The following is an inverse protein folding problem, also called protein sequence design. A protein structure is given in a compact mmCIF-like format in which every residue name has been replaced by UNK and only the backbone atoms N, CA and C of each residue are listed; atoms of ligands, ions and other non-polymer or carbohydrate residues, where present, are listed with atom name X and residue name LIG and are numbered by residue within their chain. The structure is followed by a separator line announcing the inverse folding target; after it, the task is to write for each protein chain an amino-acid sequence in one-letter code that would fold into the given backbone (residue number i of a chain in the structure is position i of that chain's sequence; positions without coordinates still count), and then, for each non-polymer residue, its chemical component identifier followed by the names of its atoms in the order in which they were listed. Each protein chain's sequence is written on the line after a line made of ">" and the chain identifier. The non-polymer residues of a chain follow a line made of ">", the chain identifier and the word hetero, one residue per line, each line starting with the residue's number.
data_IF_466210361551
#
_entry.id   IF_466210361551
#
_cell.length_a   1.000
_cell.length_b   1.000
_cell.length_c   1.000
_cell.angle_alpha   90.00
_cell.angle_beta   90.00
_cell.angle_gamma   90.00
#
_symmetry.space_group_name_H-M   'P 1'
#
loop_
_entity.id
_entity.type
_entity.pdbx_description
1 polymer ?
#
# COMPACT_ATOMS: atom_id res chain seq x y z
N UNK A 1 -33.32 106.95 52.86
CA UNK A 1 -32.04 106.29 52.18
C UNK A 1 -32.51 104.82 52.44
N UNK A 2 -32.85 104.51 51.20
CA UNK A 2 -32.75 103.31 51.17
C UNK A 2 -31.49 102.39 50.54
N UNK A 3 -31.11 101.95 51.24
CA UNK A 3 -29.43 101.11 50.32
C UNK A 3 -30.21 99.94 49.67
N UNK A 4 -30.19 100.11 48.26
CA UNK A 4 -30.30 99.08 47.39
C UNK A 4 -28.65 98.18 47.34
N UNK A 5 -28.97 96.78 48.58
CA UNK A 5 -28.01 96.27 48.48
C UNK A 5 -28.13 94.62 47.23
N UNK A 6 -27.26 94.37 46.01
CA UNK A 6 -27.40 93.47 45.09
C UNK A 6 -26.72 92.28 45.55
N UNK A 7 -27.40 91.39 46.12
CA UNK A 7 -26.43 90.59 46.32
C UNK A 7 -26.69 89.10 45.42
N UNK A 8 -25.34 88.95 44.74
CA UNK A 8 -25.25 88.11 43.84
C UNK A 8 -24.61 86.70 44.24
N UNK A 9 -25.54 85.77 44.66
CA UNK A 9 -25.02 84.14 44.93
C UNK A 9 -24.44 83.35 44.08
N UNK A 10 -23.01 83.36 44.41
CA UNK A 10 -22.29 82.35 43.60
C UNK A 10 -22.43 81.09 44.48
N UNK A 11 -22.54 79.91 43.90
CA UNK A 11 -22.74 78.08 44.45
C UNK A 11 -21.77 78.46 45.63
N UNK A 12 -20.08 78.69 45.82
CA UNK A 12 -19.81 78.71 47.18
C UNK A 12 -19.26 80.55 47.77
N UNK A 13 -19.82 81.42 47.33
CA UNK A 13 -19.57 82.42 48.13
C UNK A 13 -20.36 83.60 47.79
N UNK A 14 -21.02 84.47 48.95
CA UNK A 14 -21.80 85.37 48.65
C UNK A 14 -20.72 86.74 49.18
N UNK A 15 -20.96 87.58 47.71
CA UNK A 15 -20.39 88.66 46.99
C UNK A 15 -21.65 89.87 47.79
N UNK A 16 -21.52 90.70 48.57
CA UNK A 16 -22.14 91.91 48.85
C UNK A 16 -21.38 92.98 48.01
N UNK A 17 -22.03 93.44 47.42
CA UNK A 17 -21.85 95.15 46.65
C UNK A 17 -22.15 96.01 46.75
N UNK A 18 -21.32 97.10 47.80
CA UNK A 18 -21.86 98.00 47.95
C UNK A 18 -21.98 99.13 47.05
N UNK A 19 -23.32 99.90 46.68
CA UNK A 19 -23.72 100.60 45.88
C UNK A 19 -22.90 101.89 45.04
N UNK A 20 -22.38 102.51 46.23
CA UNK A 20 -21.71 103.99 46.35
C UNK A 20 -21.03 104.32 45.59
N UNK A 21 -20.37 103.62 44.66
CA UNK A 21 -19.84 104.48 43.34
C UNK A 21 -20.25 103.68 42.08
N UNK A 22 -19.95 104.50 40.44
CA UNK A 22 -20.59 104.21 39.71
C UNK A 22 -19.16 103.19 39.09
N UNK A 23 -17.71 103.56 39.63
CA UNK A 23 -17.08 102.47 39.12
C UNK A 23 -17.21 100.99 39.45
N UNK A 24 -18.14 100.76 40.92
CA UNK A 24 -17.94 99.28 41.08
C UNK A 24 -18.93 98.34 40.05
N UNK A 25 -20.15 99.03 39.43
CA UNK A 25 -21.18 98.67 38.37
C UNK A 25 -20.15 98.33 37.28
N UNK A 26 -19.55 99.36 36.50
CA UNK A 26 -18.43 98.93 35.10
C UNK A 26 -17.32 97.76 35.80
N UNK A 27 -17.40 97.73 36.75
CA UNK A 27 -15.77 96.49 36.79
C UNK A 27 -16.70 95.30 37.15
N UNK A 28 -18.16 95.00 37.70
CA UNK A 28 -19.12 94.18 37.58
C UNK A 28 -19.58 93.85 36.15
N UNK A 29 -19.74 94.72 35.33
CA UNK A 29 -20.44 94.51 33.73
C UNK A 29 -18.80 94.32 33.27
N UNK A 30 -17.55 94.72 33.01
CA UNK A 30 -16.53 94.02 32.51
C UNK A 30 -16.28 92.81 33.11
N UNK A 31 -16.35 92.59 33.84
CA UNK A 31 -16.17 90.89 34.37
C UNK A 31 -17.19 90.27 33.75
N UNK A 32 -18.07 90.63 33.82
CA UNK A 32 -19.57 89.61 33.07
C UNK A 32 -18.82 89.53 31.50
N UNK A 33 -19.09 90.21 31.26
CA UNK A 33 -18.46 90.59 29.55
C UNK A 33 -16.92 89.65 29.07
N UNK A 34 -16.18 89.68 30.13
CA UNK A 34 -14.70 88.39 30.22
C UNK A 34 -15.24 87.51 30.39
N UNK A 35 -16.34 87.15 31.41
CA UNK A 35 -16.54 85.82 31.60
C UNK A 35 -17.14 85.12 30.84
N UNK A 36 -18.47 86.09 29.80
CA UNK A 36 -19.19 85.66 28.37
C UNK A 36 -17.88 85.25 27.68
N UNK A 37 -17.16 86.18 27.68
CA UNK A 37 -15.97 85.74 26.65
C UNK A 37 -15.03 84.72 26.26
N UNK A 38 -15.34 84.19 27.79
CA UNK A 38 -14.18 83.11 28.54
C UNK A 38 -14.91 81.64 28.19
N UNK A 39 -16.04 81.94 28.33
CA UNK A 39 -17.34 80.73 27.93
C UNK A 39 -17.45 80.34 26.81
N UNK A 40 -17.93 81.43 25.68
CA UNK A 40 -17.14 81.46 23.78
C UNK A 40 -16.09 80.94 23.74
N UNK A 41 -15.10 81.24 24.41
CA UNK A 41 -13.93 80.45 23.55
C UNK A 41 -14.07 78.84 24.53
N UNK A 42 -14.40 78.84 25.13
CA UNK A 42 -14.42 77.05 25.93
C UNK A 42 -15.28 76.04 24.56
N UNK A 43 -16.55 77.18 24.70
CA UNK A 43 -16.94 76.47 23.79
C UNK A 43 -17.03 76.46 21.98
N UNK A 44 -15.84 76.70 21.80
CA UNK A 44 -15.18 76.78 20.69
C UNK A 44 -14.43 75.65 20.33
N UNK A 45 -13.75 75.63 21.52
CA UNK A 45 -12.62 74.63 21.83
C UNK A 45 -13.14 73.50 21.44
N UNK A 46 -14.35 73.31 22.53
CA UNK A 46 -14.91 71.96 22.69
C UNK A 46 -15.70 71.49 21.41
N UNK A 47 -15.56 72.49 20.72
CA UNK A 47 -16.35 72.13 19.30
C UNK A 47 -14.83 72.00 18.03
N UNK A 48 -14.09 72.70 18.47
CA UNK A 48 -13.37 72.35 17.57
C UNK A 48 -12.43 71.20 17.76
N UNK A 49 -12.26 70.44 19.41
CA UNK A 49 -12.07 68.86 19.47
C UNK A 49 -12.90 67.65 18.88
N UNK A 50 -14.37 68.47 18.86
CA UNK A 50 -14.98 67.17 18.68
C UNK A 50 -15.14 67.00 16.97
N UNK A 51 -14.89 67.85 16.07
CA UNK A 51 -14.55 68.29 14.80
C UNK A 51 -13.10 67.00 14.68
N UNK A 52 -12.21 67.69 15.10
CA UNK A 52 -11.27 67.02 14.80
C UNK A 52 -11.00 65.55 15.41
N UNK A 53 -11.61 65.13 16.24
CA UNK A 53 -12.13 63.84 17.08
C UNK A 53 -12.83 63.08 15.62
N UNK A 54 -14.11 63.33 15.10
CA UNK A 54 -14.97 63.30 13.89
C UNK A 54 -14.08 63.08 12.98
N UNK A 55 -12.88 63.84 12.51
CA UNK A 55 -11.65 63.79 11.57
C UNK A 55 -11.02 62.56 11.23
N UNK A 56 -10.57 62.49 12.60
CA UNK A 56 -9.49 62.02 12.61
C UNK A 56 -10.16 60.31 12.87
N UNK A 57 -11.40 60.27 13.49
CA UNK A 57 -12.38 58.75 13.05
C UNK A 57 -12.62 58.26 12.17
N UNK A 58 -13.07 59.24 11.28
CA UNK A 58 -13.29 59.08 9.86
C UNK A 58 -11.91 58.49 8.76
N UNK A 59 -10.66 59.22 8.71
CA UNK A 59 -9.52 58.70 8.59
C UNK A 59 -9.06 57.77 8.97
N UNK A 60 -9.53 57.47 10.17
CA UNK A 60 -9.12 55.54 10.40
C UNK A 60 -10.17 54.71 10.07
N UNK A 61 -11.37 54.53 10.05
CA UNK A 61 -12.34 54.17 9.01
C UNK A 61 -12.12 53.84 7.86
N UNK A 62 -11.43 54.94 7.55
CA UNK A 62 -11.26 54.79 5.48
C UNK A 62 -10.08 53.81 5.02
N UNK A 63 -8.83 54.31 6.68
CA UNK A 63 -7.93 53.66 5.89
C UNK A 63 -7.91 52.28 6.56
N UNK A 64 -8.68 51.51 7.93
CA UNK A 64 -9.18 50.37 7.64
C UNK A 64 -9.84 49.70 6.22
N UNK A 65 -11.19 50.79 5.87
CA UNK A 65 -11.57 49.97 4.79
C UNK A 65 -10.79 49.70 3.61
N UNK A 66 -9.42 50.07 3.49
CA UNK A 66 -8.83 50.43 1.80
C UNK A 66 -7.92 49.39 2.07
N UNK A 67 -7.69 49.05 3.67
CA UNK A 67 -6.34 48.04 3.98
C UNK A 67 -7.43 46.79 3.96
N UNK A 68 -8.53 46.85 4.44
CA UNK A 68 -9.05 45.12 4.36
C UNK A 68 -9.50 44.69 2.92
N UNK A 69 -9.88 45.96 1.91
CA UNK A 69 -10.35 45.69 0.66
C UNK A 69 -8.97 44.85 -0.57
N UNK A 70 -7.68 45.74 0.30
CA UNK A 70 -6.50 45.25 -0.48
C UNK A 70 -6.14 43.93 -0.04
N UNK A 71 -6.86 43.43 1.17
CA UNK A 71 -6.28 42.15 2.16
C UNK A 71 -6.88 41.10 0.97
N UNK A 72 -8.25 41.52 1.07
CA UNK A 72 -9.07 40.60 0.54
C UNK A 72 -9.04 40.31 -0.90
N UNK A 73 -8.68 41.36 -1.58
CA UNK A 73 -8.39 41.48 -2.98
C UNK A 73 -7.00 40.42 -3.52
N UNK A 74 -6.29 40.46 -2.53
CA UNK A 74 -4.87 39.90 -2.44
C UNK A 74 -4.86 38.15 -2.20
N UNK A 75 -6.03 37.79 -1.11
CA UNK A 75 -6.56 36.77 -1.12
C UNK A 75 -7.17 36.08 -2.03
N UNK A 76 -7.95 36.86 -2.56
CA UNK A 76 -8.82 36.48 -4.01
C UNK A 76 -7.68 35.86 -4.92
N UNK A 77 -7.23 36.66 -5.35
CA UNK A 77 -5.39 36.37 -6.64
C UNK A 77 -4.76 35.00 -5.97
N UNK A 78 -4.81 35.04 -4.68
CA UNK A 78 -3.99 33.97 -4.12
C UNK A 78 -4.69 32.83 -4.47
N UNK A 79 -6.10 32.68 -3.94
CA UNK A 79 -6.77 31.46 -4.17
C UNK A 79 -6.75 31.30 -5.89
N UNK A 80 -7.07 32.02 -6.92
CA UNK A 80 -6.96 31.70 -7.93
C UNK A 80 -6.24 31.08 -8.79
N UNK A 81 -4.95 31.71 -7.95
CA UNK A 81 -3.48 31.38 -8.55
C UNK A 81 -2.95 29.88 -8.25
N UNK A 82 -3.73 29.61 -6.91
CA UNK A 82 -3.55 27.98 -6.59
C UNK A 82 -4.20 27.37 -6.90
N UNK A 83 -5.57 28.13 -7.66
CA UNK A 83 -6.11 26.68 -8.34
C UNK A 83 -5.98 26.53 -10.17
N UNK A 84 -5.35 28.17 -10.38
CA UNK A 84 -4.67 27.40 -11.96
C UNK A 84 -3.60 26.69 -12.01
N UNK A 85 -2.82 26.78 -10.71
CA UNK A 85 -2.00 25.81 -10.43
C UNK A 85 -1.98 24.09 -10.55
N UNK A 86 -3.38 23.76 -9.93
CA UNK A 86 -4.21 22.54 -9.63
C UNK A 86 -4.24 21.97 -10.75
N UNK A 87 -4.83 23.26 -11.42
CA UNK A 87 -5.54 22.38 -13.17
C UNK A 87 -4.40 22.56 -13.74
N UNK A 88 -3.04 23.14 -14.01
CA UNK A 88 -2.21 22.57 -14.18
C UNK A 88 -1.50 21.11 -14.16
N UNK A 89 -1.78 21.08 -13.08
CA UNK A 89 -0.99 19.90 -12.31
C UNK A 89 -2.20 18.49 -12.94
N UNK A 90 -3.27 18.76 -12.82
CA UNK A 90 -4.33 17.72 -13.50
C UNK A 90 -3.87 17.46 -14.75
N UNK A 91 -3.67 18.34 -15.92
CA UNK A 91 -3.57 18.61 -17.48
C UNK A 91 -2.34 17.61 -17.39
N UNK A 92 -1.36 18.10 -16.77
CA UNK A 92 -0.08 17.36 -16.61
C UNK A 92 0.18 15.95 -16.36
N UNK A 93 -0.78 15.35 -15.33
CA UNK A 93 -0.96 14.13 -15.28
C UNK A 93 -1.64 13.26 -16.42
N UNK A 94 -3.26 14.06 -17.24
CA UNK A 94 -3.61 13.65 -17.81
C UNK A 94 -2.88 13.08 -19.12
N UNK A 95 -1.74 13.98 -19.48
CA UNK A 95 -1.04 13.89 -20.85
C UNK A 95 -0.06 12.54 -20.27
N UNK A 96 0.14 12.43 -19.02
CA UNK A 96 0.91 10.89 -18.75
C UNK A 96 0.84 9.89 -19.04
N UNK A 97 -0.58 10.37 -18.75
CA UNK A 97 -1.66 8.84 -18.76
C UNK A 97 -2.11 8.69 -20.20
N UNK A 98 -2.21 9.44 -20.69
CA UNK A 98 -2.32 9.31 -22.21
C UNK A 98 -1.07 8.51 -23.08
N UNK A 99 -0.17 9.12 -22.58
CA UNK A 99 1.71 8.39 -23.20
C UNK A 99 1.52 6.94 -23.28
N UNK A 100 1.17 6.98 -21.56
CA UNK A 100 0.87 5.23 -20.97
C UNK A 100 0.44 4.43 -21.98
N UNK A 101 -0.96 4.80 -22.18
CA UNK A 101 -1.88 3.97 -22.77
C UNK A 101 -1.51 3.71 -24.25
N UNK A 102 -0.92 5.20 -24.81
CA UNK A 102 -0.26 5.04 -26.21
C UNK A 102 0.94 3.89 -26.37
N UNK A 103 1.37 3.76 -25.30
CA UNK A 103 2.95 3.13 -25.15
C UNK A 103 2.48 1.24 -25.10
N UNK A 104 1.56 1.04 -24.07
CA UNK A 104 0.59 -0.10 -24.09
C UNK A 104 -0.36 -0.68 -25.21
N UNK A 105 -0.59 0.01 -25.51
CA UNK A 105 -1.22 0.30 -27.41
C UNK A 105 -0.37 -0.53 -28.02
N UNK A 106 0.96 -0.10 -27.94
CA UNK A 106 1.70 -0.28 -28.94
C UNK A 106 2.31 -1.62 -28.51
N UNK A 107 2.78 -1.84 -27.59
CA UNK A 107 3.05 -3.45 -27.42
C UNK A 107 2.43 -4.30 -27.18
N UNK A 108 0.68 -4.12 -27.25
CA UNK A 108 -0.14 -4.94 -27.32
C UNK A 108 -0.14 -5.15 -28.90
N UNK A 109 0.01 -4.46 -29.65
CA UNK A 109 -0.58 -4.26 -31.19
C UNK A 109 0.84 -5.54 -31.85
N UNK A 110 1.89 -5.24 -31.07
CA UNK A 110 3.67 -5.59 -30.85
C UNK A 110 3.37 -7.38 -30.98
N UNK A 111 2.65 -7.25 -29.89
CA UNK A 111 2.62 -8.73 -29.10
C UNK A 111 1.33 -9.83 -29.88
N UNK A 112 0.42 -9.02 -30.43
CA UNK A 112 -0.08 -9.82 -31.51
C UNK A 112 0.21 -10.18 -32.86
N UNK A 113 1.26 -8.81 -33.13
CA UNK A 113 2.25 -9.17 -34.46
C UNK A 113 3.02 -10.37 -34.35
N UNK A 114 3.77 -10.58 -32.88
CA UNK A 114 4.21 -11.66 -32.96
C UNK A 114 3.80 -13.05 -32.65
N UNK A 115 2.26 -13.14 -31.91
CA UNK A 115 1.57 -14.14 -31.86
C UNK A 115 0.87 -14.87 -32.77
N UNK A 116 0.20 -13.99 -34.13
CA UNK A 116 0.40 -13.87 -35.35
C UNK A 116 1.50 -14.87 -36.02
N UNK A 117 2.60 -13.87 -35.61
CA UNK A 117 3.77 -14.29 -36.43
C UNK A 117 3.69 -16.19 -36.32
N UNK A 118 3.27 -16.57 -35.12
CA UNK A 118 3.97 -18.10 -34.73
C UNK A 118 2.78 -19.31 -34.76
N UNK A 119 1.92 -18.80 -34.89
CA UNK A 119 0.18 -18.88 -35.09
C UNK A 119 0.37 -19.32 -36.94
N UNK A 120 1.28 -18.68 -37.46
CA UNK A 120 1.41 -18.82 -39.20
C UNK A 120 2.08 -20.11 -39.63
N UNK A 121 2.83 -21.03 -38.76
CA UNK A 121 3.73 -21.59 -39.10
C UNK A 121 3.52 -23.57 -38.70
N UNK A 122 2.54 -23.75 -37.44
CA UNK A 122 2.69 -25.15 -37.23
C UNK A 122 1.56 -25.92 -37.20
N UNK A 123 1.28 -26.60 -37.96
CA UNK A 123 0.16 -27.49 -38.45
C UNK A 123 0.22 -28.28 -37.06
N UNK A 124 -1.16 -29.16 -36.90
CA UNK A 124 -0.48 -30.46 -35.52
C UNK A 124 -1.52 -31.35 -36.63
N UNK A 125 -1.21 -32.62 -36.50
CA UNK A 125 -2.18 -34.11 -36.75
C UNK A 125 -1.85 -34.95 -35.35
N UNK A 126 -3.14 -35.67 -35.51
CA UNK A 126 -2.74 -36.77 -34.20
C UNK A 126 -2.19 -37.88 -34.87
N UNK A 127 -1.77 -37.99 -36.06
CA UNK A 127 -1.17 -39.24 -36.47
C UNK A 127 0.13 -39.15 -37.61
N UNK A 128 1.03 -39.80 -37.44
CA UNK A 128 2.02 -39.59 -39.11
C UNK A 128 0.86 -39.89 -40.70
N UNK A 129 0.21 -40.63 -40.09
CA UNK A 129 -0.69 -41.05 -41.52
C UNK A 129 -1.63 -40.24 -41.88
N UNK A 130 -1.98 -39.44 -41.30
CA UNK A 130 -2.55 -38.16 -41.84
C UNK A 130 -2.32 -36.82 -42.06
N UNK A 131 -0.77 -36.82 -41.11
CA UNK A 131 0.13 -35.76 -42.08
C UNK A 131 0.82 -35.93 -42.75
N UNK A 132 0.80 -37.44 -43.68
CA UNK A 132 1.39 -38.05 -45.06
C UNK A 132 0.42 -37.98 -45.72
N UNK A 133 -1.51 -37.48 -46.01
CA UNK A 133 -1.69 -37.59 -46.38
C UNK A 133 -2.00 -36.36 -46.95
N UNK A 134 -1.76 -35.58 -46.04
CA UNK A 134 -1.67 -33.88 -46.44
C UNK A 134 -0.38 -33.35 -46.53
N UNK A 135 -0.13 -33.39 -48.09
CA UNK A 135 0.93 -32.98 -48.76
C UNK A 135 0.98 -31.58 -49.21
N UNK A 136 -0.24 -30.94 -49.28
CA UNK A 136 -0.55 -29.65 -49.67
C UNK A 136 0.16 -28.17 -49.00
N UNK A 137 1.27 -28.74 -48.60
CA UNK A 137 2.02 -27.57 -47.97
C UNK A 137 3.19 -27.42 -48.48
N UNK A 138 3.54 -26.22 -48.66
CA UNK A 138 4.85 -25.58 -48.97
C UNK A 138 5.83 -26.38 -48.54
N UNK A 139 7.15 -26.33 -48.90
CA UNK A 139 8.66 -26.82 -48.45
C UNK A 139 8.78 -26.26 -47.35
N UNK A 140 9.97 -26.51 -46.36
CA UNK A 140 9.70 -25.96 -45.12
C UNK A 140 8.72 -25.57 -43.87
N UNK A 141 7.58 -26.02 -44.18
CA UNK A 141 6.32 -25.87 -43.21
C UNK A 141 6.44 -27.24 -41.88
N UNK A 142 5.84 -26.75 -41.00
CA UNK A 142 6.28 -27.08 -39.55
C UNK A 142 5.26 -27.75 -39.24
N UNK A 143 5.17 -29.19 -38.94
CA UNK A 143 4.50 -29.58 -37.76
C UNK A 143 4.44 -30.23 -37.06
N UNK A 144 3.59 -30.77 -36.16
CA UNK A 144 3.88 -31.56 -34.62
C UNK A 144 2.48 -32.79 -34.77
N UNK A 145 2.97 -34.31 -34.49
CA UNK A 145 2.39 -34.99 -34.34
C UNK A 145 2.23 -35.40 -32.83
N UNK A 146 1.28 -35.80 -32.05
CA UNK A 146 1.08 -35.81 -31.11
C UNK A 146 0.20 -36.50 -30.72
N UNK A 147 -0.36 -37.95 -31.00
CA UNK A 147 -0.99 -38.96 -30.56
C UNK A 147 -1.03 -40.05 -31.46
N UNK A 148 0.40 -40.10 -32.31
CA UNK A 148 0.26 -41.42 -33.05
C UNK A 148 0.28 -42.76 -31.80
N UNK A 149 -0.13 -43.97 -32.60
CA UNK A 149 -0.15 -45.10 -31.77
C UNK A 149 0.92 -46.29 -31.47
N UNK A 150 2.10 -44.66 -32.34
CA UNK A 150 3.49 -45.55 -32.48
C UNK A 150 4.43 -44.41 -31.66
N UNK A 151 4.58 -44.62 -30.51
CA UNK A 151 4.70 -43.30 -29.31
C UNK A 151 6.49 -42.83 -30.37
N UNK A 152 7.11 -43.44 -31.28
CA UNK A 152 8.65 -42.74 -31.94
C UNK A 152 8.39 -41.85 -33.32
N UNK A 153 6.59 -41.88 -33.07
CA UNK A 153 6.26 -41.28 -34.48
C UNK A 153 5.39 -39.73 -34.14
N UNK A 154 5.76 -39.49 -32.70
CA UNK A 154 4.94 -38.30 -32.27
C UNK A 154 6.58 -37.81 -32.31
N UNK A 155 6.49 -36.12 -32.34
CA UNK A 155 7.11 -34.81 -32.54
C UNK A 155 7.29 -34.16 -33.45
N UNK A 156 8.16 -33.19 -34.01
CA UNK A 156 7.60 -32.26 -35.02
C UNK A 156 8.63 -32.77 -36.40
N UNK A 157 8.04 -32.50 -37.23
CA UNK A 157 8.00 -33.10 -39.04
C UNK A 157 7.97 -31.56 -39.31
N UNK A 158 9.16 -31.99 -40.62
CA UNK A 158 9.45 -30.56 -41.30
C UNK A 158 9.12 -31.41 -43.19
N UNK A 159 8.52 -30.39 -43.45
CA UNK A 159 8.11 -30.76 -45.17
C UNK A 159 9.30 -30.52 -46.03
N UNK A 160 9.54 -31.51 -47.10
CA UNK A 160 10.61 -31.50 -47.83
C UNK A 160 9.91 -31.53 -49.64
N UNK A 161 9.90 -30.85 -50.37
CA UNK A 161 9.27 -30.41 -51.21
C UNK A 161 8.43 -29.96 -51.65
N UNK A 162 7.91 -29.41 -52.88
CA UNK A 162 6.79 -28.11 -52.87
C UNK A 162 5.08 -28.69 -52.46
N UNK A 163 4.67 -28.08 -52.17
CA UNK A 163 3.04 -28.04 -51.94
C UNK A 163 2.27 -29.22 -53.25
N UNK A 164 1.87 -30.31 -52.77
CA UNK A 164 0.74 -31.16 -53.19
C UNK A 164 2.02 -32.55 -54.23
N UNK A 165 3.30 -32.13 -53.33
CA UNK A 165 4.75 -33.36 -54.09
C UNK A 165 5.44 -33.49 -52.56
N UNK A 166 6.22 -34.84 -52.54
CA UNK A 166 7.38 -34.69 -51.32
C UNK A 166 6.99 -35.82 -49.86
N UNK A 167 7.81 -35.50 -48.75
CA UNK A 167 7.66 -36.01 -47.78
C UNK A 167 7.63 -35.00 -46.66
N UNK A 168 6.92 -35.89 -45.81
CA UNK A 168 7.53 -35.13 -44.66
C UNK A 168 8.52 -35.99 -44.12
N UNK A 169 9.22 -35.24 -43.33
CA UNK A 169 10.81 -35.97 -42.09
C UNK A 169 10.83 -35.25 -40.99
N UNK A 170 10.91 -36.46 -40.35
CA UNK A 170 10.84 -36.06 -38.62
C UNK A 170 12.18 -35.11 -38.60
N UNK A 171 12.19 -34.19 -37.42
CA UNK A 171 12.89 -33.35 -37.47
C UNK A 171 13.95 -34.58 -36.32
N UNK A 172 15.46 -34.41 -36.64
CA UNK A 172 16.23 -35.18 -35.43
C UNK A 172 16.12 -34.02 -34.04
N UNK A 173 16.11 -32.81 -34.76
CA UNK A 173 15.92 -31.78 -33.19
C UNK A 173 14.27 -31.66 -32.89
N UNK A 174 14.52 -32.18 -31.97
CA UNK A 174 13.51 -31.55 -31.01
C UNK A 174 13.84 -30.47 -30.20
N UNK A 175 13.27 -28.91 -30.32
CA UNK A 175 13.83 -28.05 -29.46
C UNK A 175 13.66 -28.43 -28.32
N UNK A 176 14.28 -27.80 -27.40
CA UNK A 176 13.94 -28.74 -25.98
C UNK A 176 12.32 -27.86 -25.72
N UNK A 177 11.38 -28.16 -25.91
CA UNK A 177 9.86 -27.81 -24.90
C UNK A 177 10.31 -26.72 -24.06
N UNK A 178 10.25 -25.26 -25.09
CA UNK A 178 11.15 -24.01 -24.06
C UNK A 178 10.01 -24.26 -22.72
N UNK A 179 10.59 -24.80 -21.68
CA UNK A 179 9.96 -24.87 -20.37
C UNK A 179 9.77 -23.16 -19.91
N UNK A 180 10.05 -22.46 -21.03
CA UNK A 180 9.01 -20.99 -21.07
C UNK A 180 7.94 -21.02 -21.18
N UNK A 181 7.32 -22.11 -21.21
CA UNK A 181 6.04 -22.28 -20.93
C UNK A 181 5.54 -21.69 -19.65
N UNK A 182 5.62 -20.43 -18.86
CA UNK A 182 5.77 -19.46 -18.04
C UNK A 182 6.33 -20.03 -17.29
N UNK A 183 7.62 -19.21 -17.32
CA UNK A 183 8.44 -18.97 -16.12
C UNK A 183 7.19 -18.58 -15.07
N UNK A 184 6.59 -19.51 -14.26
CA UNK A 184 5.79 -19.42 -13.24
C UNK A 184 6.44 -18.78 -12.17
N UNK A 185 6.16 -17.34 -12.75
CA UNK A 185 6.48 -16.30 -11.33
C UNK A 185 5.60 -16.43 -9.96
N UNK A 186 4.85 -17.01 -10.17
CA UNK A 186 4.43 -18.13 -9.28
C UNK A 186 5.37 -18.80 -8.12
N UNK A 187 6.18 -17.57 -7.60
CA UNK A 187 6.82 -18.18 -6.26
C UNK A 187 5.77 -18.97 -5.46
N UNK A 188 5.99 -20.11 -5.66
CA UNK A 188 5.41 -21.31 -4.30
C UNK A 188 6.08 -20.72 -3.32
N UNK A 189 5.46 -19.56 -2.38
CA UNK A 189 5.38 -19.91 -1.14
C UNK A 189 5.31 -20.97 -0.17
N UNK A 190 6.10 -21.17 0.43
CA UNK A 190 6.83 -22.60 1.58
C UNK A 190 5.38 -22.53 2.65
N UNK A 191 4.55 -22.78 1.98
CA UNK A 191 3.14 -22.99 3.00
C UNK A 191 3.43 -24.41 4.32
N UNK A 192 3.15 -23.73 5.48
CA UNK A 192 3.13 -24.87 6.42
C UNK A 192 1.59 -25.82 6.24
N UNK A 193 0.31 -25.29 5.93
CA UNK A 193 -0.26 -26.28 5.08
C UNK A 193 0.06 -27.13 4.15
N UNK A 194 -0.42 -28.58 4.79
CA UNK A 194 -0.48 -29.88 3.56
C UNK A 194 -1.66 -30.30 2.54
N UNK A 195 -2.62 -29.23 3.22
CA UNK A 195 -3.63 -29.23 1.61
C UNK A 195 -3.17 -28.20 0.80
N UNK A 196 -2.82 -28.75 -0.23
CA UNK A 196 -2.87 -27.90 -1.90
C UNK A 196 -4.58 -27.95 -1.84
N UNK A 197 -5.20 -26.44 -2.09
CA UNK A 197 -6.27 -26.28 -2.52
C UNK A 197 -6.82 -26.80 -4.13
N UNK A 198 -5.71 -27.35 -4.78
CA UNK A 198 -5.89 -27.74 -6.17
C UNK A 198 -6.30 -28.82 -6.05
N UNK A 199 -6.29 -29.55 -5.52
CA UNK A 199 -6.93 -31.55 -5.57
C UNK A 199 -8.08 -31.79 -4.74
N UNK A 200 -9.24 -30.99 -4.65
CA UNK A 200 -10.74 -31.40 -3.86
C UNK A 200 -11.52 -31.82 -4.90
N UNK A 201 -11.58 -33.24 -4.25
CA UNK A 201 -12.87 -33.32 -4.86
C UNK A 201 -14.39 -32.78 -4.64
N UNK A 202 -14.95 -31.98 -4.95
CA UNK A 202 -16.43 -31.46 -4.86
C UNK A 202 -17.67 -32.59 -4.60
N UNK A 203 -18.60 -32.49 -3.34
CA UNK A 203 -19.59 -33.89 -3.03
C UNK A 203 -18.76 -34.84 -2.96
N UNK A 204 -17.95 -35.02 -2.61
CA UNK A 204 -17.29 -36.54 -2.33
C UNK A 204 -17.07 -36.24 -0.32
N UNK A 205 -17.18 -38.19 -0.28
CA UNK A 205 -17.10 -38.00 1.22
C UNK A 205 -16.10 -39.64 0.93
N UNK A 206 -15.06 -40.04 1.89
CA UNK A 206 -14.22 -40.99 2.42
C UNK A 206 -15.02 -42.52 2.85
N UNK A 207 -14.95 -43.57 2.45
CA UNK A 207 -15.62 -44.56 3.27
C UNK A 207 -14.20 -44.92 4.20
N UNK A 208 -14.93 -44.80 5.45
CA UNK A 208 -13.89 -45.26 6.57
C UNK A 208 -13.55 -46.36 6.92
N UNK A 209 -14.02 -47.35 6.02
CA UNK A 209 -13.82 -49.13 6.34
C UNK A 209 -13.27 -49.48 4.76
N UNK A 210 -12.87 -48.84 4.04
CA UNK A 210 -12.63 -48.88 2.66
C UNK A 210 -11.04 -47.63 1.91
N UNK A 211 -11.40 -46.60 2.57
CA UNK A 211 -10.45 -45.60 2.06
C UNK A 211 -11.30 -45.15 0.50
N UNK A 212 -12.05 -45.89 0.16
CA UNK A 212 -12.48 -45.28 -1.43
C UNK A 212 -13.63 -44.15 -0.96
N UNK A 213 -13.69 -43.39 -2.08
CA UNK A 213 -14.34 -41.87 -2.24
C UNK A 213 -15.52 -42.79 -2.58
N UNK A 214 -16.69 -41.78 -2.00
CA UNK A 214 -17.87 -41.87 -2.65
C UNK A 214 -18.68 -40.31 -2.87
N UNK A 215 -20.09 -40.69 -3.88
CA UNK A 215 -20.79 -39.17 -3.97
C UNK A 215 -21.56 -39.10 -2.97
N UNK A 216 -21.34 -37.60 -2.38
CA UNK A 216 -22.23 -37.40 -0.98
C UNK A 216 -22.22 -35.53 -0.73
N UNK A 217 -23.24 -35.25 -1.73
CA UNK A 217 -23.00 -33.85 -1.54
C UNK A 217 -23.19 -33.21 -0.31
N UNK A 218 -22.31 -32.13 -0.07
CA UNK A 218 -22.25 -31.11 1.04
C UNK A 218 -20.37 -31.13 1.22
N UNK A 219 -19.73 -32.38 0.86
CA UNK A 219 -18.61 -32.79 1.10
C UNK A 219 -17.89 -32.28 0.70
N UNK A 220 -16.42 -32.15 0.72
CA UNK A 220 -15.18 -32.32 0.34
C UNK A 220 -14.45 -32.95 0.88
N UNK A 221 -13.27 -33.64 -0.62
CA UNK A 221 -12.25 -35.08 0.03
C UNK A 221 -10.98 -34.45 -0.62
N UNK A 222 -9.67 -34.43 -0.29
CA UNK A 222 -8.47 -34.20 -0.89
C UNK A 222 -8.20 -35.13 -1.72
N UNK A 223 -7.28 -35.24 -2.57
CA UNK A 223 -6.01 -35.92 -3.34
C UNK A 223 -4.88 -36.77 -2.50
N UNK A 224 -4.73 -37.82 -2.25
CA UNK A 224 -3.61 -38.39 -1.28
C UNK A 224 -2.17 -37.02 -1.32
N UNK A 225 -2.37 -36.71 0.28
CA UNK A 225 -1.69 -35.49 1.06
C UNK A 225 -0.34 -36.28 1.69
N UNK A 226 0.93 -36.60 0.71
CA UNK A 226 1.98 -36.67 1.66
C UNK A 226 2.62 -36.47 2.75
N UNK A 227 2.46 -37.65 4.12
CA UNK A 227 2.70 -37.24 5.06
C UNK A 227 3.78 -38.64 5.28
N UNK A 228 4.48 -38.04 6.69
CA UNK A 228 5.53 -38.94 7.21
C UNK A 228 4.50 -39.72 8.62
N UNK A 229 5.55 -40.92 8.23
CA UNK A 229 4.72 -42.14 9.33
C UNK A 229 5.03 -41.80 11.15
N UNK A 230 4.15 -42.08 11.90
CA UNK A 230 4.02 -41.79 13.46
C UNK A 230 3.98 -40.67 13.54
N UNK A 231 3.64 -39.33 12.81
CA UNK A 231 3.80 -38.08 12.76
C UNK A 231 2.60 -36.90 13.60
N UNK A 232 2.11 -36.29 13.95
CA UNK A 232 1.42 -35.96 14.73
C UNK A 232 0.67 -34.53 13.33
N UNK A 233 -0.23 -34.94 13.65
CA UNK A 233 -0.61 -33.10 12.49
C UNK A 233 -1.96 -32.89 13.17
N UNK A 234 -2.24 -31.60 12.59
CA UNK A 234 -3.17 -30.85 13.66
C UNK A 234 -4.04 -30.14 11.85
N UNK A 235 -5.25 -30.31 12.20
CA UNK A 235 -6.56 -30.04 11.17
C UNK A 235 -7.51 -28.98 11.67
N UNK A 236 -7.75 -28.45 10.99
CA UNK A 236 -8.30 -26.94 11.34
C UNK A 236 -10.03 -27.35 11.25
N UNK A 237 -10.39 -28.10 10.11
CA UNK A 237 -11.78 -28.97 10.05
C UNK A 237 -11.90 -30.45 9.94
N UNK A 238 -12.21 -31.73 10.20
CA UNK A 238 -12.19 -32.56 9.63
C UNK A 238 -13.56 -33.62 9.72
N UNK A 239 -14.19 -34.72 9.30
CA UNK A 239 -14.81 -35.61 9.25
C UNK A 239 -14.13 -36.64 8.97
N UNK A 240 -13.87 -37.17 8.07
CA UNK A 240 -12.85 -38.84 8.47
C UNK A 240 -11.17 -38.23 7.72
N UNK A 241 -10.53 -39.14 8.34
CA UNK A 241 -9.12 -39.20 7.82
C UNK A 241 -8.70 -40.41 7.90
N UNK A 242 -8.63 -40.58 6.07
CA UNK A 242 -8.31 -42.30 5.57
C UNK A 242 -6.29 -41.92 5.25
N UNK A 243 -5.93 -43.08 5.86
CA UNK A 243 -4.68 -43.05 5.80
C UNK A 243 -3.94 -44.59 5.48
N UNK A 244 -2.61 -44.41 4.22
CA UNK A 244 -2.81 -45.47 3.29
C UNK A 244 -1.47 -45.29 3.19
N UNK A 245 -0.70 -46.55 2.78
CA UNK A 245 0.87 -47.09 2.19
C UNK A 245 1.69 -46.23 1.44
N UNK A 246 2.67 -46.55 0.98
CA UNK A 246 3.26 -45.90 0.19
C UNK A 246 2.79 -46.78 -1.24
N UNK A 247 2.22 -47.45 -1.91
CA UNK A 247 1.08 -47.85 -2.60
C UNK A 247 -0.06 -47.17 -2.42
N UNK A 248 -0.70 -46.82 -1.85
CA UNK A 248 -1.96 -46.16 -1.60
C UNK A 248 -2.60 -47.18 -0.82
N UNK A 249 -2.58 -48.19 -0.68
CA UNK A 249 -3.58 -49.08 -0.08
C UNK A 249 -3.93 -48.66 1.14
N UNK A 250 -5.32 -48.83 1.43
CA UNK A 250 -6.06 -48.45 3.09
C UNK A 250 -5.46 -49.11 4.37
N UNK A 251 -4.78 -48.44 4.88
CA UNK A 251 -4.70 -48.61 6.30
C UNK A 251 -5.19 -48.60 7.39
N UNK A 252 -5.48 -47.84 7.68
CA UNK A 252 -6.51 -47.37 8.87
C UNK A 252 -7.76 -45.91 8.46
N UNK A 253 -8.74 -45.34 9.54
CA UNK A 253 -9.23 -44.26 9.28
C UNK A 253 -9.72 -43.97 10.96
N UNK A 254 -9.44 -42.88 10.87
CA UNK A 254 -10.11 -41.80 12.47
C UNK A 254 -11.20 -40.86 11.70
N UNK A 255 -12.58 -40.55 13.11
CA UNK A 255 -13.38 -39.99 12.42
C UNK A 255 -12.80 -38.97 13.22
N UNK A 256 -13.01 -37.79 12.52
CA UNK A 256 -12.67 -36.55 13.07
C UNK A 256 -13.76 -35.58 14.03
N UNK A 257 -13.64 -34.80 14.49
CA UNK A 257 -14.35 -33.76 15.74
C UNK A 257 -15.13 -32.34 14.68
N UNK A 258 -15.16 -32.36 13.63
CA UNK A 258 -15.92 -31.40 12.60
C UNK A 258 -15.01 -29.97 13.00
N UNK A 259 -14.38 -29.97 13.76
CA UNK A 259 -13.77 -28.85 14.62
C UNK A 259 -11.88 -29.16 14.28
N UNK A 260 -11.29 -28.34 15.39
CA UNK A 260 -9.81 -28.57 15.57
C UNK A 260 -9.86 -30.08 16.02
N UNK A 261 -8.95 -30.87 15.16
CA UNK A 261 -8.58 -32.03 15.41
C UNK A 261 -7.11 -32.01 15.42
N UNK A 262 -6.22 -33.54 16.39
CA UNK A 262 -4.62 -33.43 16.50
C UNK A 262 -5.31 -35.14 16.71
N UNK A 263 -4.08 -36.07 15.58
CA UNK A 263 -3.65 -37.27 15.86
C UNK A 263 -2.67 -37.43 15.08
N UNK A 264 -2.09 -38.88 15.35
CA UNK A 264 -1.15 -39.05 14.75
C UNK A 264 -0.87 -40.23 13.66
N UNK A 265 -0.27 -40.24 12.88
CA UNK A 265 -0.58 -41.00 11.63
C UNK A 265 0.42 -42.37 11.72
N UNK A 266 -0.83 -43.87 11.43
CA UNK A 266 0.36 -44.83 11.60
C UNK A 266 1.59 -45.28 11.07
N UNK A 267 2.26 -46.22 11.74
CA UNK A 267 4.05 -46.23 11.77
C UNK A 267 3.99 -46.37 10.08
N UNK A 268 2.96 -47.23 9.44
CA UNK A 268 3.47 -47.68 7.75
C UNK A 268 2.26 -46.24 7.03
N UNK A 269 2.12 -45.65 7.51
CA UNK A 269 1.47 -44.55 6.30
C UNK A 269 2.25 -43.73 5.70
N UNK A 270 1.69 -43.51 4.68
CA UNK A 270 2.61 -42.40 3.76
C UNK A 270 2.32 -41.67 2.90
N UNK A 271 0.64 -41.47 3.08
CA UNK A 271 -0.41 -40.69 2.22
C UNK A 271 -1.43 -40.46 3.40
N UNK A 272 -2.41 -39.50 3.39
CA UNK A 272 -3.71 -39.31 3.65
C UNK A 272 -4.86 -38.88 2.94
N UNK A 273 -5.92 -38.73 3.27
CA UNK A 273 -7.06 -38.05 2.79
C UNK A 273 -7.70 -37.56 3.89
N UNK A 274 -8.29 -36.41 3.37
CA UNK A 274 -8.92 -36.02 4.28
C UNK A 274 -10.67 -35.54 4.38
N UNK A 275 -11.99 -35.64 4.69
CA UNK A 275 -13.18 -35.82 4.33
C UNK A 275 -13.42 -34.18 4.82
N UNK A 276 -13.53 -32.88 4.59
CA UNK A 276 -14.31 -31.99 5.36
C UNK A 276 -15.35 -31.22 4.92
N UNK A 277 -16.48 -30.44 5.38
CA UNK A 277 -17.48 -30.06 5.06
C UNK A 277 -17.45 -29.34 3.81
N UNK A 278 -17.76 -28.71 2.74
CA UNK A 278 -17.80 -28.55 1.56
C UNK A 278 -17.59 -26.92 1.88
N UNK A 279 -18.04 -25.73 2.57
CA UNK A 279 -18.54 -24.61 2.78
C UNK A 279 -17.13 -24.29 3.91
N UNK A 280 -16.85 -24.87 4.39
CA UNK A 280 -15.66 -24.89 5.29
C UNK A 280 -14.10 -25.14 4.54
N UNK A 281 -12.71 -24.36 4.87
CA UNK A 281 -11.56 -24.31 4.82
C UNK A 281 -10.75 -25.15 5.38
N UNK A 282 -10.13 -26.19 4.62
CA UNK A 282 -9.61 -27.22 5.51
C UNK A 282 -7.79 -26.51 5.50
N UNK A 283 -7.67 -26.29 7.08
CA UNK A 283 -5.92 -26.63 7.00
C UNK A 283 -5.60 -27.75 7.59
N UNK A 284 -4.35 -28.73 6.99
CA UNK A 284 -3.71 -29.40 8.04
C UNK A 284 -2.16 -28.99 8.45
N UNK A 285 -1.35 -28.81 9.23
CA UNK A 285 -0.77 -28.54 10.01
C UNK A 285 0.68 -29.43 10.64
N UNK A 286 1.87 -29.66 10.82
CA UNK A 286 2.47 -30.63 11.84
C UNK A 286 2.37 -30.15 12.47
N UNK A 287 2.03 -31.07 13.67
CA UNK A 287 2.46 -31.03 15.94
C UNK A 287 0.71 -30.91 16.01
N UNK A 288 1.05 -30.68 17.03
CA UNK A 288 -0.23 -30.52 17.94
C UNK A 288 -1.21 -29.20 17.72
N UNK A 289 -0.68 -28.14 17.59
CA UNK A 289 -1.56 -27.17 17.62
C UNK A 289 -1.66 -26.36 16.16
N UNK A 290 -2.80 -25.42 15.93
CA UNK A 290 -2.64 -24.71 14.65
C UNK A 290 -2.14 -23.36 15.45
N UNK A 291 -0.03 -23.53 14.33
CA UNK A 291 0.67 -22.57 14.83
C UNK A 291 0.87 -21.71 13.35
N UNK A 292 0.26 -20.24 13.27
CA UNK A 292 0.71 -19.61 12.31
C UNK A 292 0.16 -20.45 10.80
N UNK A 293 -0.70 -20.70 10.12
CA UNK A 293 -1.35 -21.57 8.96
C UNK A 293 -0.80 -20.41 8.16
N UNK A 294 0.04 -21.04 7.01
CA UNK A 294 0.16 -20.12 5.88
C UNK A 294 -0.55 -20.94 4.52
N UNK A 295 -1.71 -20.73 4.15
CA UNK A 295 -2.49 -21.47 3.14
C UNK A 295 -1.55 -21.34 1.68
N UNK A 296 -1.78 -22.66 0.49
CA UNK A 296 -1.14 -22.89 -0.09
C UNK A 296 -1.75 -21.71 -1.18
N UNK A 297 -1.53 -20.66 -1.44
CA UNK A 297 -1.58 -19.60 -2.05
C UNK A 297 -0.40 -19.02 -3.37
N UNK A 298 -0.90 -19.15 -4.83
CA UNK A 298 -0.17 -18.44 -5.47
C UNK A 298 0.12 -17.12 -4.97
N UNK A 299 1.16 -16.59 -4.97
CA UNK A 299 1.54 -15.29 -4.96
C UNK A 299 1.13 -15.01 -6.16
N UNK A 300 0.22 -13.96 -6.64
CA UNK A 300 0.65 -12.95 -8.33
C UNK A 300 2.19 -12.48 -8.16
N UNK A 301 2.83 -12.00 -8.79
CA UNK A 301 3.77 -11.92 -9.02
C UNK A 301 3.95 -10.47 -8.77
N UNK A 302 2.35 -9.47 -8.63
CA UNK A 302 2.39 -7.93 -8.44
C UNK A 302 2.41 -8.45 -6.82
N UNK A 303 1.77 -9.35 -6.07
CA UNK A 303 1.54 -9.35 -4.81
C UNK A 303 2.69 -9.31 -3.95
N UNK A 304 3.71 -10.33 -4.11
CA UNK A 304 5.27 -10.05 -4.04
C UNK A 304 6.10 -8.71 -4.03
N UNK A 305 5.93 -8.65 -5.54
CA UNK A 305 6.26 -6.87 -5.85
C UNK A 305 5.97 -5.89 -4.96
N UNK A 306 4.60 -5.55 -4.65
CA UNK A 306 3.99 -4.62 -3.78
C UNK A 306 4.49 -4.70 -2.31
N UNK A 307 4.57 -6.12 -2.21
CA UNK A 307 5.47 -6.44 -0.47
C UNK A 307 6.54 -5.77 -0.61
N UNK A 308 7.42 -5.77 -1.42
CA UNK A 308 9.18 -5.75 -1.76
C UNK A 308 8.86 -4.25 -1.59
N UNK A 309 8.41 -3.66 -1.92
CA UNK A 309 8.29 -2.41 -2.05
C UNK A 309 7.54 -1.36 -1.15
N UNK A 310 6.47 -2.19 -0.49
CA UNK A 310 6.67 -2.05 1.19
C UNK A 310 7.59 -1.97 1.75
N UNK A 311 7.76 -3.22 2.35
CA UNK A 311 9.27 -3.30 2.49
C UNK A 311 10.32 -2.48 2.84
N UNK A 312 10.67 -1.81 1.16
CA UNK A 312 11.59 -0.72 1.34
C UNK A 312 11.05 0.22 1.27
N UNK A 313 10.00 0.63 1.59
CA UNK A 313 9.72 2.26 1.73
C UNK A 313 9.74 2.50 3.14
N UNK A 314 8.91 1.38 3.34
CA UNK A 314 9.15 1.46 5.41
C UNK A 314 10.59 1.12 6.01
N UNK A 315 11.72 0.36 5.29
CA UNK A 315 12.98 0.59 5.65
C UNK A 315 13.32 1.70 5.50
N UNK A 316 13.12 2.87 4.48
CA UNK A 316 13.45 4.09 3.97
C UNK A 316 12.98 5.31 4.91
N UNK A 317 11.38 4.92 5.84
CA UNK A 317 11.05 6.01 6.61
C UNK A 317 10.91 5.74 7.70
N UNK A 318 11.89 4.17 8.16
CA UNK A 318 11.81 3.86 9.52
C UNK A 318 10.27 3.76 10.21
N UNK A 319 9.45 3.05 9.37
CA UNK A 319 7.94 2.51 9.76
C UNK A 319 8.04 1.35 11.16
N UNK A 320 9.37 0.89 11.21
CA UNK A 320 8.79 -0.13 11.86
C UNK A 320 9.53 0.28 13.46
N UNK A 321 8.73 -0.88 14.41
CA UNK A 321 8.99 -0.37 15.61
C UNK A 321 9.88 -1.29 16.57
N UNK A 322 10.76 -0.69 17.32
CA UNK A 322 11.65 -1.66 17.95
C UNK A 322 10.84 -2.06 19.44
N UNK A 323 11.19 -3.66 19.28
CA UNK A 323 10.39 -4.42 20.67
C UNK A 323 11.56 -4.76 21.53
N UNK A 324 12.21 -4.91 21.33
CA UNK A 324 13.46 -5.20 22.13
C UNK A 324 14.19 -3.79 23.07
N UNK A 325 14.52 -4.33 24.22
CA UNK A 325 15.47 -3.54 24.89
C UNK A 325 16.48 -2.71 24.48
N UNK A 326 16.59 -1.66 24.04
CA UNK A 326 17.80 -0.77 23.23
C UNK A 326 19.12 -0.60 24.12
N UNK A 327 19.96 -1.84 24.16
CA UNK A 327 21.42 -1.48 24.95
C UNK A 327 22.32 -0.50 23.93
N UNK A 328 23.63 0.21 24.63
CA UNK A 328 24.28 0.91 23.92
C UNK A 328 25.88 0.45 24.58
N UNK A 329 27.00 0.31 23.19
CA UNK A 329 28.12 0.31 23.62
C UNK A 329 28.37 1.76 24.01
N UNK A 330 30.11 1.70 24.88
CA UNK A 330 31.07 2.28 25.16
C UNK A 330 30.85 3.96 24.35
N UNK A 331 31.02 3.64 23.08
CA UNK A 331 30.14 5.01 22.37
C UNK A 331 28.83 5.77 22.39
N UNK A 332 27.95 5.18 23.29
CA UNK A 332 26.19 5.48 23.33
C UNK A 332 25.87 5.21 22.03
N UNK A 333 26.17 3.77 21.33
CA UNK A 333 25.42 3.78 20.20
C UNK A 333 24.68 2.30 20.23
N UNK A 334 23.96 1.99 19.57
CA UNK A 334 22.74 0.83 19.69
C UNK A 334 23.40 -0.05 19.10
N UNK A 335 23.56 -1.35 20.43
CA UNK A 335 23.96 -2.48 20.01
C UNK A 335 22.92 -3.57 19.13
N UNK A 336 23.15 -3.83 17.95
CA UNK A 336 22.57 -4.78 17.38
C UNK A 336 22.85 -6.32 17.79
N UNK A 337 21.78 -7.35 17.88
CA UNK A 337 20.79 -7.25 17.01
C UNK A 337 19.47 -6.58 18.13
N UNK A 338 18.66 -6.09 16.97
CA UNK A 338 17.56 -5.49 17.21
C UNK A 338 16.28 -6.21 17.00
N UNK A 339 15.12 -6.70 18.24
CA UNK A 339 13.99 -6.66 17.18
C UNK A 339 12.81 -5.75 17.08
N UNK A 340 12.43 -5.94 15.82
CA UNK A 340 11.28 -4.91 15.32
C UNK A 340 10.32 -5.61 14.70
N UNK A 341 8.85 -5.15 14.66
CA UNK A 341 7.65 -5.05 14.37
C UNK A 341 7.80 -4.21 13.45
N UNK A 342 6.71 -4.78 11.73
CA UNK A 342 6.66 -3.73 10.51
C UNK A 342 5.37 -3.52 10.72
N UNK A 343 4.95 -2.54 9.84
CA UNK A 343 3.42 -2.02 9.92
C UNK A 343 2.34 -2.85 9.11
N UNK A 344 2.61 -4.08 8.61
CA UNK A 344 1.76 -5.60 8.58
C UNK A 344 2.12 -6.14 9.75
N UNK A 345 2.30 -6.02 10.96
CA UNK A 345 2.44 -6.82 12.22
C UNK A 345 3.69 -8.07 12.26
N UNK A 346 4.01 -8.03 10.49
CA UNK A 346 5.49 -9.21 10.54
C UNK A 346 6.61 -8.46 12.10
N UNK A 347 7.52 -9.57 12.14
CA UNK A 347 8.35 -9.78 12.89
C UNK A 347 9.65 -9.30 12.51
N UNK A 348 10.83 -9.35 12.51
CA UNK A 348 12.15 -8.97 12.52
C UNK A 348 13.17 -8.48 13.12
N UNK A 349 14.69 -8.77 12.51
CA UNK A 349 15.64 -8.13 13.32
C UNK A 349 16.18 -6.98 12.35
N UNK A 350 16.70 -5.90 13.07
CA UNK A 350 17.57 -4.82 12.42
C UNK A 350 18.48 -5.14 13.12
N UNK A 351 19.78 -5.64 11.95
CA UNK A 351 21.24 -5.41 12.32
C UNK A 351 21.83 -3.68 12.14
N UNK A 352 22.69 -3.11 12.86
CA UNK A 352 23.38 -2.27 12.55
C UNK A 352 24.57 -2.28 12.54
N UNK A 353 25.82 -2.24 11.25
CA UNK A 353 27.08 -2.56 11.19
C UNK A 353 27.98 -1.20 11.41
N UNK A 354 28.96 -0.89 12.05
CA UNK A 354 29.57 0.14 12.53
C UNK A 354 30.76 -0.51 12.07
N UNK A 355 32.04 0.92 11.41
CA UNK A 355 33.36 0.70 10.80
C UNK A 355 34.01 0.87 12.25
N UNK A 356 35.24 0.87 12.11
CA UNK A 356 36.24 1.05 13.57
C UNK A 356 36.13 2.62 13.92
N UNK A 357 35.47 3.62 13.28
CA UNK A 357 35.36 5.14 13.68
C UNK A 357 34.19 5.00 14.33
N UNK A 358 33.32 3.77 13.92
CA UNK A 358 32.17 3.86 14.91
C UNK A 358 31.10 3.84 14.14
N UNK A 359 31.26 4.60 12.59
CA UNK A 359 30.08 5.13 11.50
C UNK A 359 29.51 3.92 11.58
N UNK A 360 28.16 4.10 10.84
CA UNK A 360 27.58 3.04 10.30
C UNK A 360 28.33 2.80 8.90
N UNK A 361 28.21 1.68 8.39
CA UNK A 361 28.55 1.28 7.25
C UNK A 361 27.10 0.62 6.47
N UNK A 362 26.38 -0.36 7.16
CA UNK A 362 25.30 -0.94 6.72
C UNK A 362 24.19 -1.24 7.43
N UNK A 363 23.06 -0.79 7.39
CA UNK A 363 21.47 -1.01 8.26
C UNK A 363 21.22 -2.13 7.26
N UNK A 364 20.76 -3.17 8.15
CA UNK A 364 20.05 -4.38 7.45
C UNK A 364 18.87 -4.94 8.40
N UNK A 365 17.76 -5.31 7.56
CA UNK A 365 16.44 -5.95 8.40
C UNK A 365 16.18 -7.02 7.94
N UNK A 366 15.48 -7.99 8.95
CA UNK A 366 14.75 -9.04 8.59
C UNK A 366 13.25 -8.75 8.35
N UNK A 367 12.45 -9.12 7.55
CA UNK A 367 10.93 -9.04 7.22
C UNK A 367 10.10 -10.57 7.30
N UNK A 368 9.98 -11.01 8.55
CA UNK A 368 9.81 -12.45 8.77
C UNK A 368 7.84 -12.49 8.64
N UNK A 369 7.08 -12.78 7.70
CA UNK A 369 6.25 -12.77 7.50
C UNK A 369 5.49 -14.61 7.31
N UNK A 370 4.30 -14.72 6.71
CA UNK A 370 3.66 -15.13 6.45
C UNK A 370 4.23 -15.94 4.60
N UNK A 371 5.18 -15.27 4.31
CA UNK A 371 5.39 -15.36 2.83
C UNK A 371 6.67 -15.49 2.54
N UNK A 372 7.33 -15.28 3.44
CA UNK A 372 8.65 -16.21 3.99
C UNK A 372 9.24 -15.18 4.65
N UNK A 373 10.62 -15.43 4.37
CA UNK A 373 11.74 -13.83 5.29
C UNK A 373 12.55 -13.26 4.24
N UNK A 374 12.53 -12.22 4.33
CA UNK A 374 12.83 -11.13 3.31
C UNK A 374 14.02 -10.11 4.28
N UNK A 375 15.32 -10.08 3.29
CA UNK A 375 16.30 -9.21 4.53
C UNK A 375 16.49 -8.01 3.12
N UNK A 376 16.04 -7.22 3.80
CA UNK A 376 16.92 -5.67 3.11
C UNK A 376 17.81 -4.75 4.14
N UNK A 377 18.57 -4.60 2.93
CA UNK A 377 19.73 -3.97 3.34
C UNK A 377 19.82 -2.30 2.08
N UNK A 378 20.76 -1.71 3.10
CA UNK A 378 20.96 -0.47 2.75
C UNK A 378 22.38 0.38 3.21
N UNK A 379 23.44 0.22 2.39
CA UNK A 379 24.92 0.71 3.14
C UNK A 379 24.68 2.19 3.34
N UNK A 380 25.76 2.58 4.41
CA UNK A 380 25.35 4.10 5.12
C UNK A 380 25.35 5.16 3.96
N UNK A 381 24.78 5.98 4.88
CA UNK A 381 24.62 7.27 3.69
C UNK A 381 26.15 8.24 4.04
N UNK A 382 26.81 8.44 2.66
CA UNK A 382 28.08 9.28 2.76
C UNK A 382 27.91 10.40 2.99
N UNK A 383 28.15 11.16 4.57
CA UNK A 383 28.17 12.51 4.35
C UNK A 383 29.40 13.43 4.07
N UNK A 384 29.13 14.53 2.79
CA UNK A 384 30.40 15.29 2.72
C UNK A 384 29.89 16.42 3.16
N UNK A 385 30.87 17.62 4.16
CA UNK A 385 29.90 18.55 4.54
C UNK A 385 28.92 18.70 5.07
N UNK A 386 28.22 17.78 5.68
CA UNK A 386 27.49 17.95 6.74
C UNK A 386 26.01 17.37 5.95
N UNK A 387 25.99 17.11 4.19
CA UNK A 387 25.18 16.91 3.16
C UNK A 387 25.30 15.68 2.69
N UNK A 388 23.95 14.70 2.72
CA UNK A 388 24.29 13.44 2.31
C UNK A 388 25.04 13.49 0.48
N UNK A 389 25.92 13.39 0.51
CA UNK A 389 26.05 12.71 -1.23
C UNK A 389 25.44 12.03 -2.14
N UNK A 390 25.26 10.53 -1.80
CA UNK A 390 23.99 9.70 -2.43
C UNK A 390 23.67 8.88 -1.65
N UNK A 391 22.46 8.56 -1.37
CA UNK A 391 21.42 7.82 -0.45
C UNK A 391 21.19 6.12 -1.36
N UNK A 392 22.27 5.18 -0.31
CA UNK A 392 22.20 4.24 -1.75
C UNK A 392 20.95 3.24 -1.33
N UNK A 393 20.97 2.92 -2.41
CA UNK A 393 19.33 2.07 -2.74
C UNK A 393 19.36 0.82 -1.82
N UNK A 394 18.19 1.03 -1.59
CA UNK A 394 17.42 -0.63 -0.63
C UNK A 394 17.78 -1.92 -1.50
N UNK A 395 18.14 -2.63 -1.12
CA UNK A 395 18.20 -4.10 -1.62
C UNK A 395 17.51 -4.50 -1.17
N UNK A 396 16.72 -6.06 -1.36
CA UNK A 396 15.90 -6.68 -1.16
C UNK A 396 16.30 -8.07 -1.68
N UNK A 397 16.69 -9.33 -0.69
CA UNK A 397 17.21 -10.88 -1.23
C UNK A 397 15.96 -11.59 -0.55
#
# INVERSE_FOLDING_TARGET
>A
MADNVIVVRGTDNIVVIDQGSAASVAQVTNAANAAQAAITIVENVKNDVLQSETNINETIENAVIESTATAVTQAGIATTKATEATGQAVIATQKAIEADNSNLAAASSANAANLAAQNIGSLAFTTVALMNTDLAHGANAICLVTNDPTITNNGQYIKLGASGAGSWQKSAYVPPLASNAVKNTDVYVSSNNLVNSIASYLDTILNKTTGATSTQSGWKTTDFIPISASTSYFFSTVRYICYYDSNKTFISSVDGSYTNYTTASPSNAAYMRVTYVATSTLSITLGSTATNITNYGMLNSNALLTLKDSIKSWFRSEAYTITSTISYNQYGRPTSPLNITWPDNATGVLTITYNNDGNVTIISATHISHLGTFTVTQAAITYVDGLPTVIPAVTIN
#
